data_IF_091316834628
#
_entry.id   IF_091316834628
#
_cell.length_a   1.000
_cell.length_b   1.000
_cell.length_c   1.000
_cell.angle_alpha   90.00
_cell.angle_beta   90.00
_cell.angle_gamma   90.00
#
_symmetry.space_group_name_H-M   'P 1'
#
loop_
_entity.id
_entity.type
_entity.pdbx_description
1 polymer ?
#
# COMPACT_ATOMS: atom_id res chain seq x y z
N UNK A 1 -10.35 2.49 -4.29
CA UNK A 1 -10.19 2.99 -6.17
C UNK A 1 -11.69 2.98 -6.43
N UNK A 2 -12.67 2.38 -6.66
CA UNK A 2 -13.85 2.71 -7.00
C UNK A 2 -14.88 3.79 -6.55
N UNK A 3 -14.60 4.25 -4.82
CA UNK A 3 -14.89 5.42 -4.26
C UNK A 3 -14.39 6.90 -5.14
N UNK A 4 -13.46 6.44 -5.66
CA UNK A 4 -12.02 7.53 -6.38
C UNK A 4 -12.76 7.72 -7.52
N UNK A 5 -13.21 7.08 -8.47
CA UNK A 5 -13.91 6.72 -9.39
C UNK A 5 -15.11 7.07 -9.94
N UNK A 6 -15.89 7.22 -8.40
CA UNK A 6 -17.07 8.00 -8.32
C UNK A 6 -17.16 9.27 -8.42
N UNK A 7 -16.16 9.91 -7.85
CA UNK A 7 -15.21 11.62 -7.49
C UNK A 7 -15.71 11.14 -5.83
N UNK A 8 -15.82 10.37 -5.25
CA UNK A 8 -15.97 10.58 -3.34
C UNK A 8 -14.44 11.06 -3.08
N UNK A 9 -14.31 12.28 -2.55
CA UNK A 9 -12.91 12.77 -1.90
C UNK A 9 -13.66 12.96 -1.04
N UNK A 10 -12.22 14.25 0.54
CA UNK A 10 -12.46 14.88 1.37
C UNK A 10 -12.96 14.02 2.80
N UNK A 11 -13.81 14.62 3.28
CA UNK A 11 -14.90 14.05 4.32
C UNK A 11 -15.67 12.81 4.07
N UNK A 12 -16.19 12.68 2.95
CA UNK A 12 -17.08 12.03 2.32
C UNK A 12 -16.29 10.50 2.08
N UNK A 13 -15.45 10.75 1.52
CA UNK A 13 -14.29 9.03 1.16
C UNK A 13 -13.98 8.95 2.90
N UNK A 14 -14.03 9.84 3.87
CA UNK A 14 -13.37 9.02 5.19
C UNK A 14 -14.78 8.40 5.59
N UNK A 15 -15.70 9.25 5.15
CA UNK A 15 -16.80 8.16 6.09
C UNK A 15 -17.53 6.82 5.63
N UNK A 16 -17.09 6.77 4.18
CA UNK A 16 -17.56 5.73 3.09
C UNK A 16 -16.22 4.94 3.90
N UNK A 17 -15.34 5.14 3.99
CA UNK A 17 -14.18 3.94 4.30
C UNK A 17 -14.34 3.55 5.72
N UNK A 18 -14.90 4.19 6.43
CA UNK A 18 -15.22 4.13 7.81
C UNK A 18 -15.96 2.83 7.79
N UNK A 19 -17.01 2.60 7.23
CA UNK A 19 -18.02 1.87 7.08
C UNK A 19 -17.47 0.07 6.49
N UNK A 20 -16.34 0.54 5.04
CA UNK A 20 -15.46 -0.29 4.54
C UNK A 20 -14.69 -1.36 5.56
N UNK A 21 -13.87 -0.27 6.26
CA UNK A 21 -13.25 -0.75 7.29
C UNK A 21 -13.77 -1.36 8.46
N UNK A 22 -14.41 -1.24 9.42
CA UNK A 22 -15.11 -1.62 10.00
C UNK A 22 -15.98 -3.28 9.47
N UNK A 23 -16.24 -3.35 8.16
CA UNK A 23 -16.80 -4.58 7.55
C UNK A 23 -15.17 -5.50 7.33
N UNK A 24 -14.51 -4.71 7.07
CA UNK A 24 -13.29 -5.55 6.66
C UNK A 24 -12.62 -6.40 8.07
N UNK A 25 -12.78 -5.68 9.67
CA UNK A 25 -11.85 -5.63 10.26
C UNK A 25 -12.92 -6.45 11.58
N UNK A 26 -14.52 -6.63 10.44
CA UNK A 26 -14.97 -7.18 11.88
C UNK A 26 -16.01 -8.80 10.52
N UNK A 27 -16.90 -8.60 9.92
CA UNK A 27 -18.03 -9.39 9.85
C UNK A 27 -17.09 -9.99 8.55
N UNK A 28 -16.10 -9.66 7.84
CA UNK A 28 -15.13 -9.75 6.61
C UNK A 28 -14.54 -11.16 7.34
N UNK A 29 -13.82 -10.67 8.73
CA UNK A 29 -13.38 -11.66 9.25
C UNK A 29 -13.73 -12.99 9.54
N UNK A 30 -15.26 -12.66 10.33
CA UNK A 30 -16.02 -13.39 10.70
C UNK A 30 -16.49 -14.56 9.72
N UNK A 31 -16.55 -14.03 8.82
CA UNK A 31 -17.24 -14.42 7.08
C UNK A 31 -15.73 -15.95 6.77
N UNK A 32 -14.55 -14.83 7.07
CA UNK A 32 -12.88 -15.89 6.53
C UNK A 32 -12.93 -16.69 7.31
N UNK A 33 -13.21 -16.78 8.79
CA UNK A 33 -13.32 -17.59 9.88
C UNK A 33 -13.92 -18.89 9.54
N UNK A 34 -15.41 -19.03 8.88
CA UNK A 34 -16.60 -20.07 8.77
C UNK A 34 -16.39 -20.64 8.03
N UNK A 35 -14.93 -20.67 7.12
CA UNK A 35 -14.47 -21.50 6.07
C UNK A 35 -14.54 -21.42 4.41
N UNK A 36 -13.67 -21.67 3.88
CA UNK A 36 -13.78 -21.49 2.52
C UNK A 36 -15.06 -20.97 1.72
N UNK A 37 -16.33 -21.73 1.37
CA UNK A 37 -17.39 -21.75 0.75
C UNK A 37 -18.32 -21.13 1.77
N UNK A 38 -18.49 -21.71 3.33
CA UNK A 38 -19.29 -21.22 3.41
C UNK A 38 -19.19 -19.05 3.56
N UNK A 39 -17.96 -19.09 4.42
CA UNK A 39 -17.75 -17.85 4.52
C UNK A 39 -17.55 -16.59 3.14
N UNK A 40 -16.94 -17.51 1.95
CA UNK A 40 -17.14 -16.98 -0.02
C UNK A 40 -18.51 -16.71 0.20
N UNK A 41 -19.61 -17.42 0.13
CA UNK A 41 -20.72 -17.41 0.31
C UNK A 41 -21.55 -15.88 1.10
N UNK A 42 -20.76 -16.05 2.33
CA UNK A 42 -21.74 -14.81 3.31
C UNK A 42 -20.92 -13.67 2.52
N UNK A 43 -19.91 -13.38 2.75
CA UNK A 43 -18.61 -12.08 1.94
C UNK A 43 -19.05 -11.62 0.80
N UNK A 44 -19.04 -12.51 -0.31
CA UNK A 44 -18.98 -11.73 -1.80
C UNK A 44 -20.14 -11.02 -2.29
N UNK A 45 -21.29 -11.10 -1.71
CA UNK A 45 -22.28 -9.87 -1.93
C UNK A 45 -21.70 -8.63 -1.50
N UNK A 46 -21.09 -8.39 -0.13
CA UNK A 46 -20.86 -7.14 0.15
C UNK A 46 -19.36 -6.99 -0.32
N UNK A 47 -18.51 -7.73 -0.92
CA UNK A 47 -16.83 -7.74 -1.12
C UNK A 47 -17.19 -7.33 -2.75
N UNK A 48 -18.27 -7.74 -3.36
CA UNK A 48 -18.09 -7.16 -5.03
C UNK A 48 -19.14 -5.75 -4.90
N UNK A 49 -19.84 -5.39 -4.08
CA UNK A 49 -20.08 -3.93 -3.72
C UNK A 49 -19.17 -3.12 -3.41
N UNK A 50 -17.98 -3.57 -2.56
CA UNK A 50 -17.43 -2.63 -2.31
C UNK A 50 -15.84 -2.47 -3.37
N UNK A 51 -15.86 -3.49 -3.45
CA UNK A 51 -14.88 -3.09 -4.93
C UNK A 51 -14.79 -3.25 -6.02
N UNK A 52 -16.11 -3.28 -6.52
CA UNK A 52 -16.98 -2.98 -7.41
C UNK A 52 -16.61 -4.27 -8.76
N UNK A 53 -16.03 -4.87 -8.40
CA UNK A 53 -16.13 -5.99 -9.05
C UNK A 53 -17.25 -7.16 -9.09
N UNK A 54 -17.39 -7.79 -10.81
CA UNK A 54 -18.39 -8.72 -10.44
C UNK A 54 -19.21 -9.82 -9.42
N UNK A 55 -20.05 -9.68 -9.07
CA UNK A 55 -20.60 -10.72 -8.01
C UNK A 55 -20.07 -12.15 -8.32
N UNK A 56 -20.47 -12.66 -9.71
CA UNK A 56 -19.51 -13.78 -10.12
C UNK A 56 -18.02 -13.94 -10.21
N UNK A 57 -17.14 -12.91 -10.10
CA UNK A 57 -15.71 -13.47 -10.02
C UNK A 57 -16.02 -13.64 -8.46
N UNK A 58 -16.01 -12.41 -7.82
CA UNK A 58 -16.29 -12.86 -5.99
C UNK A 58 -16.55 -13.92 -5.86
N UNK A 59 -17.78 -14.57 -6.00
CA UNK A 59 -18.04 -15.81 -5.77
C UNK A 59 -17.09 -17.05 -6.34
N UNK A 60 -16.51 -16.60 -7.44
CA UNK A 60 -15.60 -17.48 -8.20
C UNK A 60 -14.06 -17.95 -6.90
N UNK A 61 -13.48 -16.25 -6.31
CA UNK A 61 -12.72 -16.37 -5.47
C UNK A 61 -12.67 -16.82 -3.96
N UNK A 62 -14.20 -16.80 -3.23
CA UNK A 62 -14.51 -17.41 -2.27
C UNK A 62 -14.68 -16.29 -1.52
N UNK A 63 -15.02 -14.86 -1.99
CA UNK A 63 -14.46 -13.31 -1.54
C UNK A 63 -13.51 -13.07 -1.09
N UNK A 64 -12.25 -13.65 -1.54
CA UNK A 64 -10.76 -13.76 -0.91
C UNK A 64 -10.50 -13.17 -2.87
N UNK A 65 -10.14 -11.70 -2.78
CA UNK A 65 -9.56 -11.24 -4.40
C UNK A 65 -7.97 -10.89 -4.01
N UNK A 66 -7.45 -11.36 -4.78
CA UNK A 66 -5.65 -11.14 -4.85
C UNK A 66 -5.27 -9.82 -5.36
N UNK A 67 -4.78 -8.72 -4.58
CA UNK A 67 -4.15 -7.36 -5.52
C UNK A 67 -3.94 -7.44 -6.90
N UNK A 68 -3.51 -8.63 -7.33
CA UNK A 68 -3.18 -8.85 -9.03
C UNK A 68 -4.72 -8.96 -9.59
N UNK A 69 -5.34 -9.64 -8.77
CA UNK A 69 -6.87 -9.72 -9.81
C UNK A 69 -7.58 -8.75 -9.61
N UNK A 70 -7.62 -8.16 -8.46
CA UNK A 70 -8.29 -6.64 -8.69
C UNK A 70 -7.71 -5.84 -10.04
N UNK A 71 -6.43 -5.48 -9.55
CA UNK A 71 -5.57 -4.74 -10.64
C UNK A 71 -6.09 -4.94 -11.95
N UNK A 72 -6.26 -6.66 -12.28
CA UNK A 72 -6.52 -6.80 -13.71
C UNK A 72 -7.74 -6.71 -13.86
N UNK A 73 -8.75 -7.14 -12.40
CA UNK A 73 -10.34 -7.15 -13.59
C UNK A 73 -10.62 -5.93 -13.58
N UNK A 74 -10.79 -4.63 -12.24
CA UNK A 74 -11.40 -3.66 -11.88
C UNK A 74 -11.36 -2.40 -13.57
N UNK A 75 -10.92 -2.71 -14.57
CA UNK A 75 -10.50 -1.61 -15.25
C UNK A 75 -10.98 -2.44 -16.45
N UNK A 76 -10.85 -3.77 -16.46
CA UNK A 76 -11.00 -4.73 -17.50
C UNK A 76 -11.75 -4.53 -18.78
N UNK A 77 -13.31 -4.01 -18.68
CA UNK A 77 -14.07 -3.78 -19.53
C UNK A 77 -13.85 -2.33 -20.14
N UNK A 78 -13.12 -1.53 -19.59
CA UNK A 78 -12.20 -0.19 -20.67
C UNK A 78 -11.21 -1.06 -21.33
N UNK A 79 -10.68 -1.79 -21.54
CA UNK A 79 -8.98 -2.56 -21.90
C UNK A 79 -7.54 -2.45 -21.29
N UNK A 80 -8.28 -1.88 -20.06
CA UNK A 80 -7.58 -1.32 -19.06
C UNK A 80 -6.89 -2.49 -17.74
N UNK A 81 -5.66 -1.88 -17.40
CA UNK A 81 -5.36 -2.73 -15.97
C UNK A 81 -4.63 -1.34 -15.40
N UNK A 82 -5.08 -1.91 -13.79
CA UNK A 82 -4.56 -1.01 -12.83
C UNK A 82 -3.47 -1.22 -12.01
N UNK A 83 -2.89 0.31 -11.91
CA UNK A 83 -0.83 0.23 -11.32
C UNK A 83 -1.55 -0.60 -9.68
N UNK A 84 -0.77 -0.92 -9.46
CA UNK A 84 -0.76 -1.67 -7.83
C UNK A 84 0.10 -0.81 -6.74
N UNK A 85 0.65 0.22 -7.44
CA UNK A 85 1.47 1.49 -6.94
C UNK A 85 0.43 2.31 -6.72
N UNK A 86 -0.74 2.70 -7.55
CA UNK A 86 -1.82 3.51 -7.52
C UNK A 86 -2.95 2.98 -8.08
N UNK A 87 -3.84 2.53 -7.54
CA UNK A 87 -5.04 2.17 -8.19
C UNK A 87 -5.96 2.97 -8.75
N UNK A 88 -5.84 4.29 -8.58
CA UNK A 88 -6.11 5.20 -9.67
C UNK A 88 -5.79 5.41 -10.67
N UNK A 89 -4.73 4.94 -11.65
CA UNK A 89 -3.95 4.99 -12.83
C UNK A 89 -3.60 3.69 -13.46
N UNK A 90 -3.95 3.78 -14.92
CA UNK A 90 -4.15 2.35 -15.63
C UNK A 90 -3.69 2.92 -16.70
N UNK A 91 -3.18 1.62 -17.66
CA UNK A 91 -2.86 1.54 -19.15
C UNK A 91 -3.50 0.52 -19.94
N UNK A 92 -3.44 0.30 -21.00
CA UNK A 92 -4.02 -0.50 -22.20
C UNK A 92 -3.23 -2.02 -21.17
N UNK A 93 -4.10 -2.97 -21.54
CA UNK A 93 -3.72 -4.69 -21.34
C UNK A 93 -3.25 -4.88 -22.10
N UNK A 94 -1.80 -4.96 -22.61
CA UNK A 94 -1.04 -5.81 -23.60
C UNK A 94 -1.55 -7.13 -23.53
N UNK A 95 -1.91 -8.17 -22.51
CA UNK A 95 -2.29 -9.55 -22.33
C UNK A 95 -3.73 -9.31 -21.91
N UNK A 96 -4.68 -9.39 -22.42
CA UNK A 96 -6.24 -9.37 -21.82
C UNK A 96 -6.53 -10.94 -21.88
N UNK A 97 -5.75 -11.68 -22.29
CA UNK A 97 -6.40 -13.38 -22.21
C UNK A 97 -5.69 -13.73 -20.66
N UNK A 98 -4.62 -13.28 -20.13
CA UNK A 98 -4.09 -13.70 -19.27
C UNK A 98 -4.90 -13.13 -18.03
N UNK A 99 -5.10 -14.12 -17.36
CA UNK A 99 -5.43 -14.12 -15.93
C UNK A 99 -4.72 -12.89 -14.96
N UNK A 100 -3.80 -12.58 -14.81
CA UNK A 100 -2.54 -11.71 -14.45
C UNK A 100 -2.59 -10.72 -14.81
N UNK A 101 -1.83 -9.39 -14.62
CA UNK A 101 -1.12 -8.17 -14.94
C UNK A 101 0.13 -9.14 -16.03
N UNK A 102 0.18 -8.46 -16.91
CA UNK A 102 1.55 -8.99 -17.73
C UNK A 102 2.23 -8.17 -18.09
N UNK A 103 1.73 -6.49 -18.41
CA UNK A 103 2.43 -5.66 -19.23
C UNK A 103 3.41 -4.78 -17.99
N UNK A 104 4.15 -3.69 -18.52
CA UNK A 104 4.38 -2.79 -17.66
C UNK A 104 3.64 -2.26 -16.60
N UNK A 105 3.67 -1.86 -15.74
CA UNK A 105 2.88 -1.43 -14.13
C UNK A 105 3.11 0.36 -14.58
N UNK A 106 2.41 0.98 -14.76
CA UNK A 106 2.26 2.38 -15.79
C UNK A 106 2.84 3.83 -14.58
N UNK A 107 3.01 3.06 -12.92
CA UNK A 107 3.45 4.22 -12.16
C UNK A 107 4.83 3.89 -11.81
N UNK A 108 5.29 2.45 -11.86
CA UNK A 108 6.69 2.25 -11.38
C UNK A 108 7.30 2.25 -12.26
N UNK A 109 7.09 1.50 -13.49
CA UNK A 109 7.88 1.53 -14.94
C UNK A 109 8.12 2.77 -15.07
N UNK A 110 7.33 3.83 -15.40
CA UNK A 110 7.38 4.84 -15.97
C UNK A 110 8.13 5.95 -15.27
N UNK A 111 8.50 5.60 -13.76
CA UNK A 111 8.84 6.63 -12.93
C UNK A 111 10.58 6.43 -12.78
N UNK A 112 11.14 4.90 -13.02
CA UNK A 112 12.41 3.99 -12.97
C UNK A 112 13.06 5.41 -13.67
N UNK A 113 12.95 5.19 -14.75
CA UNK A 113 13.97 5.98 -15.85
C UNK A 113 13.81 8.06 -15.74
N UNK A 114 12.60 8.04 -15.34
CA UNK A 114 13.32 9.45 -14.94
C UNK A 114 13.58 9.62 -13.58
N UNK A 115 13.20 9.44 -12.31
CA UNK A 115 14.11 9.18 -11.29
C UNK A 115 15.30 8.97 -11.35
N UNK A 116 16.12 7.94 -12.01
CA UNK A 116 17.41 7.55 -12.33
C UNK A 116 17.78 8.55 -12.90
N UNK A 117 17.77 9.19 -14.05
CA UNK A 117 18.21 10.70 -15.16
C UNK A 117 18.22 11.20 -14.14
N UNK A 118 17.42 11.44 -13.19
CA UNK A 118 17.31 13.40 -12.03
C UNK A 118 18.34 13.28 -11.16
N UNK A 119 18.56 11.86 -10.76
CA UNK A 119 19.34 11.20 -9.93
C UNK A 119 20.94 11.31 -10.29
N UNK A 120 20.98 10.98 -10.79
CA UNK A 120 22.49 10.85 -12.05
C UNK A 120 22.77 12.21 -12.24
N UNK A 121 21.81 12.74 -13.00
CA UNK A 121 22.09 13.99 -13.22
C UNK A 121 22.79 15.40 -11.97
N UNK A 122 21.71 15.19 -10.73
CA UNK A 122 21.76 15.89 -9.42
C UNK A 122 23.14 15.53 -8.70
N UNK A 123 24.07 14.15 -8.86
CA UNK A 123 25.20 13.54 -8.33
C UNK A 123 26.38 13.61 -8.89
N UNK A 124 26.51 13.61 -10.17
CA UNK A 124 27.30 14.23 -11.10
C UNK A 124 27.60 15.77 -10.99
N UNK A 125 26.16 16.40 -11.38
CA UNK A 125 26.49 18.03 -12.16
C UNK A 125 26.55 19.05 -10.80
N UNK A 126 25.58 18.45 -9.45
CA UNK A 126 25.66 19.16 -8.08
C UNK A 126 26.04 19.23 -7.20
N UNK A 127 26.30 17.87 -6.92
CA UNK A 127 27.29 17.08 -6.03
C UNK A 127 28.67 16.84 -6.15
N UNK A 128 29.04 16.80 -7.82
CA UNK A 128 30.15 16.92 -8.39
C UNK A 128 30.83 15.43 -7.88
N UNK A 129 30.45 14.65 -8.05
CA UNK A 129 30.54 13.34 -7.83
C UNK A 129 30.62 12.15 -9.11
N UNK A 130 31.69 11.80 -9.30
CA UNK A 130 31.87 11.23 -10.59
C UNK A 130 32.60 9.47 -10.45
N UNK A 131 31.51 8.78 -10.77
CA UNK A 131 31.78 7.36 -10.80
C UNK A 131 31.88 6.82 -12.28
N UNK A 132 32.70 5.17 -12.24
CA UNK A 132 32.10 4.31 -13.49
C UNK A 132 30.77 3.14 -12.93
N UNK A 133 31.10 3.33 -12.01
CA UNK A 133 29.70 2.41 -11.61
C UNK A 133 28.08 2.91 -12.22
N UNK A 134 27.79 1.92 -12.50
CA UNK A 134 26.67 1.84 -13.15
C UNK A 134 25.22 2.45 -12.14
N UNK A 135 24.27 3.28 -11.84
CA UNK A 135 23.61 3.60 -10.98
C UNK A 135 22.29 2.94 -11.70
N UNK A 136 21.82 1.84 -10.70
CA UNK A 136 20.92 0.87 -10.91
C UNK A 136 19.57 1.60 -9.84
N UNK A 137 18.76 2.01 -10.12
CA UNK A 137 17.43 2.55 -9.01
C UNK A 137 16.86 1.43 -8.64
N UNK A 138 16.17 0.28 -9.54
CA UNK A 138 15.87 -0.53 -9.14
C UNK A 138 16.06 -1.93 -9.74
N UNK A 139 16.55 -3.19 -8.52
CA UNK A 139 17.62 -4.22 -9.15
C UNK A 139 17.23 -5.37 -9.37
N UNK A 140 16.08 -5.89 -10.23
CA UNK A 140 15.36 -7.13 -9.76
C UNK A 140 15.88 -8.17 -9.68
N UNK A 141 17.30 -8.75 -9.57
CA UNK A 141 17.63 -9.44 -9.39
C UNK A 141 18.21 -9.72 -7.88
N UNK A 142 19.28 -8.58 -7.57
CA UNK A 142 18.96 -7.94 -5.78
C UNK A 142 17.80 -8.64 -5.27
N UNK A 143 17.13 -7.91 -5.40
CA UNK A 143 15.17 -7.76 -4.84
C UNK A 143 14.84 -9.13 -4.57
N UNK A 144 15.15 -9.79 -5.90
CA UNK A 144 14.86 -11.59 -6.48
C UNK A 144 15.59 -12.50 -5.05
N UNK A 145 16.48 -12.14 -4.65
CA UNK A 145 17.47 -13.05 -4.13
C UNK A 145 18.02 -12.09 -2.52
N UNK A 146 16.78 -11.15 -1.91
CA UNK A 146 16.79 -10.68 -0.71
C UNK A 146 16.86 -11.79 0.17
N UNK A 147 17.60 -11.91 0.81
CA UNK A 147 17.30 -12.41 2.59
C UNK A 147 16.37 -11.61 3.33
N UNK A 148 15.29 -12.05 3.50
CA UNK A 148 14.38 -11.26 4.69
C UNK A 148 14.72 -12.02 6.13
N UNK A 149 15.56 -12.95 6.37
CA UNK A 149 15.85 -13.22 7.84
C UNK A 149 14.72 -14.94 7.72
N UNK A 150 13.73 -14.89 7.61
CA UNK A 150 12.95 -15.96 7.17
C UNK A 150 13.70 -17.34 6.58
N UNK A 151 14.63 -17.87 7.81
CA UNK A 151 15.05 -19.48 7.20
C UNK A 151 14.49 -20.83 7.49
N UNK A 152 14.50 -21.47 7.04
CA UNK A 152 14.20 -22.45 6.82
C UNK A 152 13.71 -23.08 8.64
N UNK A 153 15.20 -22.39 9.44
CA UNK A 153 14.89 -22.67 10.87
C UNK A 153 14.37 -21.69 11.40
N UNK A 154 14.37 -20.50 10.89
CA UNK A 154 13.67 -19.23 11.77
C UNK A 154 12.16 -19.40 11.41
N UNK A 155 11.55 -19.90 11.98
CA UNK A 155 9.83 -19.71 12.46
C UNK A 155 8.96 -18.52 12.52
N UNK A 156 9.05 -17.81 11.22
CA UNK A 156 7.92 -16.80 11.67
C UNK A 156 7.97 -15.86 9.99
N UNK A 157 7.44 -14.68 9.93
CA UNK A 157 6.78 -14.09 9.09
C UNK A 157 8.25 -12.60 9.33
N UNK A 158 8.51 -11.92 8.45
CA UNK A 158 8.97 -10.66 8.34
C UNK A 158 8.16 -9.53 8.80
N UNK A 159 8.94 -9.10 10.16
CA UNK A 159 8.32 -8.33 10.88
C UNK A 159 9.25 -7.13 11.78
N UNK A 160 8.79 -5.97 11.90
CA UNK A 160 9.32 -5.21 12.47
C UNK A 160 8.71 -4.50 13.80
N UNK A 161 7.67 -5.13 14.44
CA UNK A 161 6.79 -4.20 15.13
C UNK A 161 7.74 -4.62 17.07
N UNK A 162 8.12 -5.53 16.70
CA UNK A 162 8.92 -5.62 18.46
C UNK A 162 10.14 -5.55 18.51
N UNK A 163 11.05 -4.94 17.72
CA UNK A 163 11.63 -4.22 17.18
C UNK A 163 11.83 -2.82 17.66
N UNK A 164 10.12 -2.16 16.72
CA UNK A 164 9.61 -0.93 16.91
C UNK A 164 9.55 -0.42 18.58
N UNK A 165 8.55 -1.59 18.76
CA UNK A 165 8.59 -2.07 20.32
C UNK A 165 9.46 -1.92 21.67
N UNK A 166 10.62 -2.48 21.09
CA UNK A 166 12.01 -2.38 21.72
C UNK A 166 12.61 -0.64 22.02
N UNK A 167 12.55 -0.31 20.96
CA UNK A 167 13.50 1.15 20.71
C UNK A 167 12.08 2.08 21.45
N UNK A 168 11.01 1.75 21.26
CA UNK A 168 10.20 2.63 21.83
C UNK A 168 10.18 2.95 23.41
N UNK A 169 10.56 1.38 23.84
CA UNK A 169 10.49 1.09 25.29
C UNK A 169 12.14 1.90 26.04
N UNK A 170 12.71 1.92 24.98
CA UNK A 170 14.43 2.71 25.46
C UNK A 170 14.25 3.75 25.38
N UNK A 171 13.54 4.61 24.40
CA UNK A 171 13.63 6.06 23.69
C UNK A 171 12.12 6.01 24.09
N UNK A 172 11.37 6.57 25.13
CA UNK A 172 10.14 7.04 24.70
C UNK A 172 10.01 8.01 24.64
N UNK A 173 10.46 9.23 24.23
CA UNK A 173 10.49 10.61 23.62
C UNK A 173 10.43 10.42 21.93
N UNK A 174 10.55 8.87 21.29
CA UNK A 174 10.75 8.50 19.59
C UNK A 174 9.42 8.59 19.19
N UNK A 175 9.34 9.67 18.52
CA UNK A 175 8.13 9.93 17.31
C UNK A 175 8.04 9.28 16.26
N UNK A 176 7.37 8.37 16.19
CA UNK A 176 6.75 7.51 14.89
C UNK A 176 5.63 7.55 14.49
N UNK A 177 6.02 8.01 12.90
CA UNK A 177 4.82 8.16 11.84
C UNK A 177 5.19 7.20 10.67
N UNK A 178 4.00 6.69 10.53
CA UNK A 178 3.86 5.80 9.38
C UNK A 178 2.45 6.50 8.04
N UNK A 179 2.77 6.57 7.01
CA UNK A 179 2.19 7.41 6.01
C UNK A 179 1.68 6.42 5.11
N UNK A 180 0.84 6.02 4.64
CA UNK A 180 0.20 5.81 3.41
C UNK A 180 -0.97 6.77 2.39
N UNK A 181 -1.10 6.07 1.35
CA UNK A 181 -1.73 6.37 0.40
C UNK A 181 -2.95 5.54 0.15
N UNK A 182 -4.34 6.30 0.11
CA UNK A 182 -5.73 5.47 -0.09
C UNK A 182 -5.62 4.52 -1.30
N UNK A 183 -4.79 4.56 -2.56
CA UNK A 183 -5.10 3.91 -3.44
C UNK A 183 -3.48 2.88 -3.35
N UNK A 184 -2.79 2.74 -2.43
CA UNK A 184 -2.11 1.50 -2.36
C UNK A 184 -2.21 0.60 -2.21
N UNK A 185 -2.22 -0.75 -3.33
CA UNK A 185 -2.19 -1.95 -3.53
C UNK A 185 -0.73 -2.86 -2.68
N UNK A 186 0.43 -2.15 -3.13
CA UNK A 186 1.80 -3.10 -2.66
C UNK A 186 1.74 -2.96 -0.92
N UNK A 187 1.21 -1.53 -0.39
CA UNK A 187 0.89 -1.74 1.13
C UNK A 187 0.09 -1.30 1.39
N UNK A 188 -1.22 -1.59 1.28
CA UNK A 188 -2.47 -1.39 2.24
C UNK A 188 -2.76 -0.82 3.44
N UNK A 189 -2.67 0.45 3.62
CA UNK A 189 -2.79 1.30 4.75
C UNK A 189 -3.47 0.59 5.88
N UNK A 190 -5.09 -0.29 5.75
CA UNK A 190 -5.32 -0.96 7.00
C UNK A 190 -4.86 -2.22 7.08
N UNK A 191 -3.71 -2.43 6.58
CA UNK A 191 -2.34 -3.46 7.36
C UNK A 191 -1.76 -2.83 8.57
N UNK A 192 -1.21 -1.61 8.05
CA UNK A 192 -0.57 -0.85 8.87
C UNK A 192 -0.85 -0.59 10.23
N UNK A 193 -2.86 0.37 9.79
CA UNK A 193 -3.28 0.51 11.21
C UNK A 193 -3.66 -0.93 12.13
N UNK A 194 -4.13 -2.27 11.39
CA UNK A 194 -4.68 -3.79 12.34
C UNK A 194 -3.33 -3.67 12.96
N UNK A 195 -2.05 -3.68 12.45
CA UNK A 195 -0.86 -3.97 12.98
C UNK A 195 -0.41 -3.24 14.04
N UNK A 196 -0.10 -1.66 14.28
CA UNK A 196 0.19 -1.07 14.94
C UNK A 196 -1.01 -0.95 16.42
N UNK A 197 -2.57 -1.59 15.75
CA UNK A 197 -3.56 -1.86 16.74
C UNK A 197 -3.30 -3.80 17.62
N UNK A 198 -1.91 -3.95 16.95
CA UNK A 198 -1.90 -5.64 17.65
C UNK A 198 -0.88 -5.34 18.91
N UNK A 199 -0.04 -4.17 19.08
CA UNK A 199 0.87 -4.00 19.67
C UNK A 199 0.53 -3.31 21.12
N UNK A 200 1.18 -3.67 22.42
CA UNK A 200 0.58 -2.55 23.44
C UNK A 200 1.20 -1.44 23.78
N UNK A 201 0.48 -0.68 23.83
CA UNK A 201 0.62 0.95 24.31
C UNK A 201 1.65 1.22 25.14
N UNK A 202 2.78 1.83 24.72
CA UNK A 202 4.19 1.90 26.25
C UNK A 202 3.80 3.19 27.19
N UNK A 203 3.72 2.87 28.27
CA UNK A 203 3.30 3.95 29.16
C UNK A 203 4.95 5.23 29.09
N UNK A 204 4.14 6.25 29.03
CA UNK A 204 5.08 7.43 28.71
C UNK A 204 5.97 7.54 27.47
N UNK A 205 5.42 6.38 26.06
CA UNK A 205 6.00 6.66 25.19
C UNK A 205 4.88 7.15 24.04
N UNK A 206 5.38 8.66 23.48
CA UNK A 206 4.47 8.98 22.45
C UNK A 206 3.78 7.86 21.87
N UNK A 207 2.53 8.32 20.75
CA UNK A 207 1.87 7.42 20.04
C UNK A 207 2.51 6.92 18.47
N UNK A 208 2.13 6.25 18.23
CA UNK A 208 2.59 5.70 16.94
C UNK A 208 1.21 6.63 16.08
N UNK A 209 1.53 7.30 15.01
CA UNK A 209 0.88 7.96 14.76
C UNK A 209 0.83 7.65 12.93
N UNK A 210 -0.33 7.63 12.58
CA UNK A 210 -1.22 6.69 10.70
C UNK A 210 -1.88 8.13 9.80
N UNK A 211 -0.95 8.40 9.09
CA UNK A 211 -1.64 9.28 8.49
C UNK A 211 -1.71 8.57 6.51
N UNK A 212 -3.26 9.39 6.34
CA UNK A 212 -3.29 8.72 4.87
C UNK A 212 -3.54 10.26 4.19
N UNK A 213 -2.60 9.68 3.26
CA UNK A 213 -2.55 11.16 2.05
C UNK A 213 -3.23 10.55 0.94
N UNK A 214 -3.34 11.20 -0.38
CA UNK A 214 -4.06 11.27 -1.07
C UNK A 214 -2.95 10.41 -2.70
N UNK A 215 -3.30 9.63 -2.84
CA UNK A 215 -2.78 8.65 -3.77
C UNK A 215 -1.81 8.09 -3.23
N UNK A 216 -1.54 6.49 -4.59
CA UNK A 216 -0.76 5.36 -3.65
C UNK A 216 0.61 5.01 -3.20
N UNK A 217 1.15 4.11 -3.34
CA UNK A 217 2.39 3.73 -2.66
C UNK A 217 3.57 4.67 -3.00
N UNK A 218 3.77 5.81 -3.82
CA UNK A 218 4.13 7.08 -4.15
C UNK A 218 3.74 8.11 -4.06
N UNK A 219 2.71 8.26 -3.07
CA UNK A 219 2.03 9.20 -2.64
C UNK A 219 2.08 10.76 -3.16
N UNK A 220 3.43 10.88 -2.55
CA UNK A 220 4.60 12.11 -2.76
C UNK A 220 4.54 12.22 -3.97
N UNK A 221 4.57 11.88 -5.61
CA UNK A 221 4.12 12.26 -6.73
C UNK A 221 3.76 13.76 -6.86
N UNK A 222 2.46 13.38 -6.14
CA UNK A 222 1.17 14.58 -6.04
C UNK A 222 1.69 15.99 -5.52
N UNK A 223 1.64 16.93 -5.68
CA UNK A 223 2.25 18.07 -5.34
C UNK A 223 1.41 18.55 -3.87
N UNK A 224 0.25 18.29 -3.77
CA UNK A 224 -0.78 18.56 -2.55
C UNK A 224 0.09 17.63 -1.04
N UNK A 225 0.08 16.19 -1.97
CA UNK A 225 0.55 14.87 -0.87
C UNK A 225 1.88 15.35 -0.35
N UNK A 226 2.77 15.47 -1.27
CA UNK A 226 4.04 16.01 -0.50
C UNK A 226 4.63 17.23 0.11
N UNK A 227 3.38 18.12 0.31
CA UNK A 227 3.46 19.30 1.22
C UNK A 227 2.96 18.69 2.67
N UNK A 228 2.03 17.58 2.18
CA UNK A 228 1.39 17.75 3.68
C UNK A 228 2.25 16.26 4.34
N UNK A 229 2.92 15.59 3.82
CA UNK A 229 3.96 14.40 3.99
C UNK A 229 4.98 15.43 5.21
N UNK A 230 5.72 16.41 4.58
CA UNK A 230 6.71 17.03 5.14
C UNK A 230 6.25 18.15 6.31
N UNK A 231 4.96 18.72 5.97
CA UNK A 231 4.41 18.91 7.23
C UNK A 231 4.10 18.00 8.03
N UNK A 232 3.80 16.91 7.79
CA UNK A 232 3.44 15.49 8.95
C UNK A 232 4.37 15.40 9.60
N UNK A 233 5.73 15.66 8.82
CA UNK A 233 7.00 15.07 9.08
C UNK A 233 7.36 15.77 10.36
N UNK A 234 7.23 17.44 9.86
CA UNK A 234 7.81 18.57 10.48
C UNK A 234 7.24 18.81 12.22
N UNK A 235 6.16 17.86 12.58
CA UNK A 235 5.56 17.94 13.09
C UNK A 235 6.07 16.85 14.38
N UNK A 236 7.17 15.59 14.13
CA UNK A 236 8.00 14.86 14.84
C UNK A 236 8.68 15.76 15.53
N UNK A 237 9.32 16.62 15.15
CA UNK A 237 10.64 17.52 15.49
C UNK A 237 10.37 18.73 16.14
N UNK A 238 8.98 19.24 15.99
CA UNK A 238 8.51 20.39 16.79
C UNK A 238 8.14 19.98 18.58
N UNK A 239 9.17 20.17 19.49
CA UNK A 239 8.99 20.48 20.65
C UNK A 239 7.52 20.18 21.25
N UNK A 240 6.92 19.89 21.91
CA UNK A 240 5.89 20.34 22.55
C UNK A 240 5.75 21.47 23.78
N UNK A 241 4.89 22.69 23.47
CA UNK A 241 5.17 23.80 24.09
C UNK A 241 4.90 23.38 25.56
#
# INVERSE_FOLDING_TARGET
>A
VRLRSEGVTGSELHERLADVERYALGDYLVALASGLEQGGRLASPRVAEITGLSLELVKRNFARIPTELFAKEFARARGNVLSAYDGTIETADIAPESPRPRGPDPVLDRSVPVLTSAFVSYVREELKFRTDISYRLLNREVSGNWDYGTTPTRQGYVGVMDDLQQARALNPGLGVLIVNGYTDLVTPYLASRYLVGQIPSLPGAKPIRIDLLEGGHMMYFRPESRRALREAASQLYQMPK
#
